data_IF_905804606839
#
_entry.id   IF_905804606839
#
_cell.length_a   1.000
_cell.length_b   1.000
_cell.length_c   1.000
_cell.angle_alpha   90.00
_cell.angle_beta   90.00
_cell.angle_gamma   90.00
#
_symmetry.space_group_name_H-M   'P 1'
#
loop_
_entity.id
_entity.type
_entity.pdbx_description
1 polymer ?
#
# COMPACT_ATOMS: atom_id res chain seq x y z
N UNK A 1 36.52 7.11 2.97
CA UNK A 1 35.83 6.27 3.56
C UNK A 1 34.68 6.41 3.07
N UNK A 2 34.21 5.55 2.31
CA UNK A 2 32.68 5.86 2.20
C UNK A 2 31.52 5.50 3.42
N UNK A 3 31.07 5.94 4.39
CA UNK A 3 30.13 5.07 5.23
C UNK A 3 28.94 4.76 4.80
N UNK A 4 29.10 3.58 5.03
CA UNK A 4 27.67 2.44 3.79
C UNK A 4 27.02 2.92 5.43
N UNK A 5 25.59 3.69 5.51
CA UNK A 5 25.04 3.79 6.29
C UNK A 5 23.81 2.38 6.41
N UNK A 6 24.04 1.57 7.61
CA UNK A 6 23.76 0.33 8.18
C UNK A 6 22.22 0.82 8.85
N UNK A 7 21.51 0.30 8.53
CA UNK A 7 20.37 0.94 8.84
C UNK A 7 19.70 -0.77 9.59
N UNK A 8 20.19 -0.68 11.00
CA UNK A 8 20.12 -2.49 11.94
C UNK A 8 18.50 -1.91 12.55
N UNK A 9 17.92 -1.29 12.25
CA UNK A 9 16.18 -1.12 12.36
C UNK A 9 15.51 -2.01 12.01
N UNK A 10 14.77 -3.22 13.05
CA UNK A 10 13.89 -4.48 12.48
C UNK A 10 13.08 -3.80 11.66
N UNK A 11 12.97 -4.89 10.77
CA UNK A 11 12.46 -4.82 9.56
C UNK A 11 11.05 -4.28 9.02
N UNK A 12 10.13 -4.54 10.50
CA UNK A 12 8.49 -3.87 10.57
C UNK A 12 8.76 -2.77 10.83
N UNK A 13 9.75 -1.81 11.30
CA UNK A 13 10.12 -0.80 11.47
C UNK A 13 10.67 0.43 10.18
N UNK A 14 11.09 -0.59 9.53
CA UNK A 14 11.61 -0.28 7.95
C UNK A 14 10.59 -0.06 7.27
N UNK A 15 9.50 -0.85 7.38
CA UNK A 15 8.27 -1.49 6.39
C UNK A 15 7.05 -0.03 6.99
N UNK A 16 7.12 0.47 8.20
CA UNK A 16 6.32 1.07 8.55
C UNK A 16 6.56 2.85 7.96
N UNK A 17 7.85 2.97 8.08
CA UNK A 17 9.01 4.03 7.48
C UNK A 17 8.32 4.34 5.83
N UNK A 18 8.74 2.96 5.17
CA UNK A 18 8.09 2.73 3.74
C UNK A 18 6.53 3.04 3.63
N UNK A 19 5.65 2.34 3.89
CA UNK A 19 4.45 2.97 4.33
C UNK A 19 4.04 3.94 4.31
N UNK A 20 4.50 5.01 5.26
CA UNK A 20 3.83 6.31 5.78
C UNK A 20 4.35 7.44 4.82
N UNK A 21 6.12 6.90 3.92
CA UNK A 21 6.20 7.82 2.97
C UNK A 21 5.48 7.77 1.77
N UNK A 22 5.05 6.75 1.25
CA UNK A 22 4.14 6.20 -0.17
C UNK A 22 2.25 6.70 0.59
N UNK A 23 2.32 6.79 1.27
CA UNK A 23 1.07 7.75 1.87
C UNK A 23 1.40 8.97 2.12
N UNK A 24 2.28 9.60 1.41
CA UNK A 24 2.89 11.04 1.27
C UNK A 24 3.04 11.93 2.18
N UNK A 25 3.44 11.74 3.67
CA UNK A 25 3.30 11.73 4.80
C UNK A 25 5.24 11.99 4.94
N UNK A 26 5.70 12.98 5.12
CA UNK A 26 7.03 13.91 5.01
C UNK A 26 7.83 13.25 6.23
N UNK A 27 7.52 13.32 7.20
CA UNK A 27 7.75 13.15 8.83
C UNK A 27 6.66 12.08 9.87
N UNK A 28 6.92 11.30 10.86
CA UNK A 28 6.20 10.62 11.50
C UNK A 28 5.58 11.42 12.11
N UNK A 29 5.99 12.31 12.60
CA UNK A 29 5.03 13.65 13.31
C UNK A 29 3.78 13.66 12.37
N UNK A 30 3.77 14.36 11.48
CA UNK A 30 2.89 14.50 10.27
C UNK A 30 1.60 13.07 9.92
N UNK A 31 2.36 11.92 9.77
CA UNK A 31 1.60 10.75 10.15
C UNK A 31 0.47 10.81 11.42
N UNK A 32 1.07 10.92 12.58
CA UNK A 32 0.76 10.61 13.88
C UNK A 32 -0.72 12.03 14.11
N UNK A 33 -0.33 13.17 13.64
CA UNK A 33 -1.32 14.15 13.98
C UNK A 33 -2.24 13.58 12.89
N UNK A 34 -2.05 13.44 12.17
CA UNK A 34 -3.30 13.07 11.04
C UNK A 34 -4.01 12.08 11.12
N UNK A 35 -3.73 10.84 12.05
CA UNK A 35 -4.25 10.02 12.55
C UNK A 35 -4.82 10.01 14.23
N UNK A 36 -4.34 11.19 14.44
CA UNK A 36 -4.73 10.92 15.82
C UNK A 36 -3.88 9.96 17.29
N UNK A 37 -2.53 9.71 16.52
CA UNK A 37 -2.31 9.17 17.32
C UNK A 37 -0.95 9.52 18.04
N UNK A 38 -0.77 9.12 19.16
CA UNK A 38 0.64 9.13 20.27
C UNK A 38 1.99 9.86 19.09
N UNK A 39 2.15 10.74 19.84
CA UNK A 39 3.98 10.85 18.75
C UNK A 39 4.85 10.24 18.87
N UNK A 40 4.51 10.14 20.23
CA UNK A 40 6.47 9.56 21.19
C UNK A 40 6.09 7.66 20.82
N UNK A 41 4.78 7.09 20.62
CA UNK A 41 4.70 5.57 20.53
C UNK A 41 5.05 5.28 18.85
N UNK A 42 4.06 6.12 18.10
CA UNK A 42 4.58 6.38 16.81
C UNK A 42 6.06 6.14 16.26
N UNK A 43 6.45 6.92 16.89
CA UNK A 43 8.32 7.40 16.76
C UNK A 43 9.06 5.88 17.01
N UNK A 44 8.76 6.25 18.37
CA UNK A 44 9.42 4.59 18.87
C UNK A 44 9.34 3.44 17.53
N UNK A 45 7.81 3.07 17.76
CA UNK A 45 8.05 1.94 16.46
C UNK A 45 8.43 2.20 15.19
N UNK A 46 8.57 3.40 14.41
CA UNK A 46 9.09 3.41 13.32
C UNK A 46 10.54 3.64 13.22
N UNK A 47 11.23 3.70 14.82
CA UNK A 47 12.82 4.11 14.60
C UNK A 47 13.11 2.28 15.40
N UNK A 48 11.96 1.58 15.74
CA UNK A 48 12.42 0.14 15.89
C UNK A 48 12.70 -0.42 17.54
N UNK A 49 12.68 1.33 18.22
CA UNK A 49 12.93 1.32 19.67
C UNK A 49 11.53 0.13 20.52
N UNK A 50 10.63 0.19 19.98
CA UNK A 50 9.28 -1.04 20.37
C UNK A 50 8.86 -2.01 18.99
N UNK A 51 8.77 -3.04 19.49
CA UNK A 51 7.80 -3.92 18.18
C UNK A 51 6.37 -3.07 18.22
N UNK A 52 6.15 -3.73 16.81
CA UNK A 52 4.81 -2.74 16.18
C UNK A 52 3.98 -3.76 16.44
N UNK A 53 3.65 -4.92 16.97
CA UNK A 53 2.66 -6.07 16.71
C UNK A 53 1.19 -5.59 17.25
N UNK A 54 1.08 -4.67 18.44
CA UNK A 54 0.03 -4.69 18.42
C UNK A 54 -0.58 -3.29 18.10
N UNK A 55 0.07 -2.39 17.33
CA UNK A 55 -0.18 -0.90 16.51
C UNK A 55 -0.12 -1.16 14.98
N UNK A 56 0.13 -3.20 14.59
CA UNK A 56 0.69 -3.01 13.26
C UNK A 56 -1.15 -2.98 12.49
N UNK A 57 -2.42 -3.79 12.67
CA UNK A 57 -3.31 -3.43 12.66
C UNK A 57 -3.93 -1.89 12.33
N UNK A 58 -3.62 -1.08 13.16
CA UNK A 58 -4.26 -0.08 13.30
C UNK A 58 -3.17 0.88 11.94
N UNK A 59 -1.85 0.69 11.85
CA UNK A 59 -0.94 1.44 10.79
C UNK A 59 -1.34 0.82 9.53
N UNK A 60 -1.39 -0.30 9.15
CA UNK A 60 -2.05 -1.36 8.24
C UNK A 60 -3.23 -0.37 7.62
N UNK A 61 -3.93 0.05 8.00
CA UNK A 61 -5.35 0.37 8.00
C UNK A 61 -5.18 1.82 7.64
N UNK A 62 -4.28 2.45 7.83
CA UNK A 62 -4.45 4.13 7.83
C UNK A 62 -3.53 4.10 6.51
N UNK A 63 -2.31 3.20 6.62
CA UNK A 63 -1.78 3.39 5.02
C UNK A 63 -2.23 2.40 3.97
N UNK A 64 -3.17 1.84 4.00
CA UNK A 64 -3.60 0.99 2.96
C UNK A 64 -2.70 -0.32 2.25
N UNK A 65 -1.81 -0.81 3.67
CA UNK A 65 -1.38 -1.66 3.26
C UNK A 65 -1.71 -3.04 4.05
N UNK A 66 -1.62 -4.30 3.86
CA UNK A 66 -1.57 -5.04 4.88
C UNK A 66 -1.56 -5.34 6.04
N UNK A 67 -1.26 -6.11 6.81
CA UNK A 67 -0.97 -6.07 8.46
C UNK A 67 0.07 -7.52 8.41
N UNK A 68 -0.03 -7.96 7.69
CA UNK A 68 0.92 -8.92 6.92
C UNK A 68 2.08 -8.40 6.39
N UNK A 69 2.30 -7.66 5.54
CA UNK A 69 2.86 -7.10 4.89
C UNK A 69 3.73 -6.14 5.71
N UNK A 70 3.11 -5.29 6.79
CA UNK A 70 3.72 -4.66 8.02
C UNK A 70 4.54 -5.78 9.04
N UNK A 71 4.06 -6.67 9.32
CA UNK A 71 5.21 -7.56 9.96
C UNK A 71 5.88 -8.46 9.42
N UNK A 72 5.49 -9.21 8.54
CA UNK A 72 6.67 -9.92 7.64
C UNK A 72 6.86 -10.13 5.89
N UNK A 73 6.13 -9.05 5.73
CA UNK A 73 6.85 -8.59 4.28
C UNK A 73 5.82 -9.08 3.06
N UNK A 74 4.55 -10.25 3.84
CA UNK A 74 3.94 -10.50 2.71
C UNK A 74 2.58 -9.58 2.73
N UNK A 75 2.38 -10.22 1.40
CA UNK A 75 0.51 -9.09 0.86
C UNK A 75 0.51 -8.35 1.07
N UNK A 76 -0.57 -7.70 0.56
CA UNK A 76 -0.03 -6.20 0.20
C UNK A 76 1.03 -5.15 0.62
N UNK A 77 1.58 -4.44 0.04
CA UNK A 77 2.36 -3.31 0.37
C UNK A 77 1.57 -2.17 -0.67
N UNK A 78 2.60 -1.32 -0.05
CA UNK A 78 2.22 0.33 -0.75
C UNK A 78 2.34 0.33 -2.31
N UNK A 79 1.72 0.74 -3.01
CA UNK A 79 1.84 1.28 -4.25
C UNK A 79 0.64 -0.01 -4.91
N UNK A 80 0.53 -1.24 -4.44
CA UNK A 80 0.04 -2.13 -5.02
C UNK A 80 -1.65 -2.02 -4.85
N UNK A 81 -2.20 -2.03 -6.27
CA UNK A 81 -3.67 -1.43 -6.35
C UNK A 81 -4.40 -2.83 -5.57
N UNK A 82 -5.44 -2.80 -4.54
CA UNK A 82 -6.18 -3.94 -4.21
C UNK A 82 -6.61 -4.74 -5.31
N UNK A 83 -6.14 -6.28 -5.29
CA UNK A 83 -6.25 -7.12 -6.22
C UNK A 83 -7.97 -7.11 -5.82
N UNK A 84 -9.03 -6.79 -6.68
CA UNK A 84 -10.26 -6.97 -6.59
C UNK A 84 -10.63 -8.34 -6.40
N UNK A 85 -10.52 -9.38 -5.50
CA UNK A 85 -11.08 -10.54 -5.59
C UNK A 85 -12.50 -10.76 -5.07
N UNK A 86 -13.90 -10.10 -6.29
CA UNK A 86 -14.89 -9.99 -5.78
C UNK A 86 -15.45 -11.69 -5.99
N UNK A 87 -15.85 -12.62 -5.05
CA UNK A 87 -16.69 -13.88 -5.22
C UNK A 87 -16.93 -13.72 -6.28
N UNK A 88 -18.32 -12.95 -6.50
CA UNK A 88 -19.09 -12.95 -7.66
C UNK A 88 -18.83 -12.62 -8.72
N UNK A 89 -17.44 -11.88 -9.06
CA UNK A 89 -16.85 -12.06 -10.26
C UNK A 89 -15.88 -13.26 -10.70
N UNK A 90 -15.75 -14.03 -9.86
CA UNK A 90 -14.85 -15.26 -9.81
C UNK A 90 -16.16 -16.34 -10.27
N UNK A 91 -17.87 -16.42 -9.30
CA UNK A 91 -18.65 -16.87 -10.30
C UNK A 91 -19.33 -16.81 -11.30
N UNK A 92 -19.11 -15.49 -11.48
CA UNK A 92 -19.72 -14.73 -13.13
C UNK A 92 -19.32 -15.20 -13.86
N UNK A 93 -17.71 -15.47 -13.96
CA UNK A 93 -16.53 -15.82 -14.59
C UNK A 93 -16.87 -17.39 -15.09
N UNK A 94 -17.59 -18.12 -14.16
CA UNK A 94 -17.61 -19.49 -14.79
C UNK A 94 -18.98 -19.82 -14.95
N UNK A 95 -20.32 -19.45 -14.50
CA UNK A 95 -21.48 -19.61 -14.94
C UNK A 95 -21.67 -18.86 -16.07
N UNK A 96 -20.78 -17.75 -16.80
CA UNK A 96 -21.79 -16.69 -17.56
C UNK A 96 -20.32 -15.62 -18.36
N UNK A 97 -19.38 -16.90 -18.94
CA UNK A 97 -18.47 -15.77 -18.88
C UNK A 97 -18.66 -14.79 -20.23
N UNK A 98 -19.37 -14.74 -20.78
CA UNK A 98 -19.78 -13.60 -21.97
C UNK A 98 -20.20 -12.76 -21.54
N UNK A 99 -21.07 -12.59 -19.92
CA UNK A 99 -21.13 -11.24 -19.22
C UNK A 99 -20.16 -10.87 -18.49
N UNK A 100 -19.38 -11.95 -18.16
CA UNK A 100 -18.15 -11.41 -17.17
C UNK A 100 -16.78 -10.52 -18.39
N UNK A 101 -17.08 -11.03 -19.17
CA UNK A 101 -16.09 -9.91 -20.61
C UNK A 101 -16.62 -8.86 -20.32
N UNK A 102 -18.16 -8.84 -21.16
CA UNK A 102 -19.01 -7.51 -20.72
C UNK A 102 -18.27 -6.48 -19.70
N UNK A 103 -18.64 -6.86 -18.51
CA UNK A 103 -18.32 -6.21 -17.38
C UNK A 103 -16.86 -6.10 -17.41
N UNK A 104 -16.14 -7.10 -17.54
CA UNK A 104 -14.68 -6.81 -17.51
C UNK A 104 -14.10 -5.56 -18.31
N UNK A 105 -14.47 -5.09 -19.47
CA UNK A 105 -14.19 -4.63 -20.52
C UNK A 105 -14.68 -3.04 -20.09
N UNK A 106 -15.94 -3.20 -19.27
CA UNK A 106 -16.72 -1.94 -19.22
C UNK A 106 -15.88 -1.38 -17.63
N UNK A 107 -15.02 -2.14 -16.81
CA UNK A 107 -14.63 -2.05 -15.62
C UNK A 107 -13.29 -1.40 -15.97
N UNK A 108 -12.54 -2.01 -17.33
CA UNK A 108 -11.38 -1.61 -17.67
C UNK A 108 -11.09 0.09 -17.97
N UNK A 109 -12.33 0.23 -19.03
CA UNK A 109 -12.41 1.26 -19.85
C UNK A 109 -12.89 2.46 -18.49
N UNK A 110 -13.72 2.02 -17.73
CA UNK A 110 -13.80 3.19 -16.35
C UNK A 110 -12.71 3.97 -15.53
N UNK A 111 -11.50 2.45 -15.55
CA UNK A 111 -10.91 2.49 -15.00
C UNK A 111 -9.37 3.52 -15.48
N UNK A 112 -9.39 3.17 -17.05
CA UNK A 112 -8.47 3.85 -17.81
C UNK A 112 -8.91 5.61 -17.97
N UNK A 113 -10.58 5.58 -18.01
CA UNK A 113 -10.74 6.95 -17.91
C UNK A 113 -10.74 7.70 -16.45
N UNK A 114 -11.05 7.30 -15.31
CA UNK A 114 -10.12 7.47 -14.37
C UNK A 114 -8.88 8.39 -14.12
N UNK A 115 -7.99 7.32 -14.69
CA UNK A 115 -6.76 7.32 -14.90
C UNK A 115 -6.23 8.20 -15.45
N UNK A 116 -6.70 8.93 -17.18
CA UNK A 116 -6.90 9.66 -17.99
C UNK A 116 -7.26 11.13 -17.08
N UNK A 117 -8.56 10.86 -17.00
CA UNK A 117 -8.76 12.04 -16.02
C UNK A 117 -7.83 12.43 -14.31
N UNK A 118 -7.11 11.83 -14.18
CA UNK A 118 -6.26 12.12 -12.75
C UNK A 118 -5.12 12.39 -12.87
N UNK A 119 -4.52 12.71 -14.57
CA UNK A 119 -3.25 13.16 -15.22
C UNK A 119 -2.18 12.18 -14.57
N UNK A 120 -2.45 10.92 -14.24
CA UNK A 120 -1.27 10.08 -13.92
C UNK A 120 -0.81 9.28 -14.85
N UNK A 121 -2.14 9.44 -16.33
CA UNK A 121 -1.56 8.14 -17.66
C UNK A 121 -0.59 8.26 -18.32
N UNK A 122 0.64 9.21 -18.18
CA UNK A 122 1.67 9.16 -19.43
C UNK A 122 3.47 8.79 -18.28
N UNK A 123 3.31 7.72 -18.03
CA UNK A 123 4.68 7.08 -17.83
C UNK A 123 5.04 5.32 -17.93
N UNK A 124 4.07 4.55 -18.80
CA UNK A 124 4.64 3.21 -18.72
C UNK A 124 5.07 3.11 -20.29
N UNK A 125 4.91 3.90 -21.01
CA UNK A 125 5.34 3.65 -22.66
C UNK A 125 6.82 4.07 -22.39
N UNK A 126 7.26 3.38 -21.87
CA UNK A 126 9.32 3.75 -21.42
C UNK A 126 9.53 2.44 -21.12
N UNK A 127 9.15 0.92 -21.49
CA UNK A 127 9.54 -0.61 -21.73
C UNK A 127 9.10 -1.13 -22.39
N UNK A 128 9.35 -0.81 -23.66
CA UNK A 128 9.29 -1.74 -24.50
C UNK A 128 9.73 -1.50 -26.52
N UNK A 129 10.91 -1.07 -26.35
CA UNK A 129 11.38 -0.74 -27.62
C UNK A 129 13.17 -0.85 -26.98
#
# INVERSE_FOLDING_TARGET
>A
MHIMAYDDRPEPAKRLQIAREAAKFGTAKAAALRFGWNKDSYYQHENGTRGIGRAAAKYAKAFKVSEAWLLTGEGQGPGEARKFKDPRLEELWLERPDIAAVVTEGIEQQIETAYEASGLGEKNDRKKQ
#
